data_IF_733576092689
#
_entry.id   IF_733576092689
#
_cell.length_a   1.000
_cell.length_b   1.000
_cell.length_c   1.000
_cell.angle_alpha   90.00
_cell.angle_beta   90.00
_cell.angle_gamma   90.00
#
_symmetry.space_group_name_H-M   'P 1'
#
loop_
_entity.id
_entity.type
_entity.pdbx_description
1 polymer ?
#
# COMPACT_ATOMS: atom_id res chain seq x y z
N UNK A 1 2.89 23.33 6.35
CA UNK A 1 2.22 23.11 5.98
C UNK A 1 2.30 21.69 5.71
N UNK A 2 2.01 21.38 5.85
CA UNK A 2 1.82 20.52 5.35
C UNK A 2 1.38 20.14 4.85
N UNK A 3 1.28 19.39 4.03
CA UNK A 3 0.60 18.60 2.91
C UNK A 3 -0.24 17.82 2.82
N UNK A 4 0.90 17.12 4.00
CA UNK A 4 -0.37 15.93 4.06
C UNK A 4 -1.55 15.87 4.97
N UNK A 5 -1.69 17.46 5.14
CA UNK A 5 -2.60 17.03 5.72
C UNK A 5 -4.33 17.03 5.08
N UNK A 6 -4.03 16.67 3.81
CA UNK A 6 -5.21 16.48 2.72
C UNK A 6 -6.11 15.23 3.20
N UNK A 7 -6.84 15.18 3.54
CA UNK A 7 -8.15 13.91 4.20
C UNK A 7 -8.22 13.47 3.00
N UNK A 8 -8.12 11.92 2.30
CA UNK A 8 -8.85 11.77 1.29
C UNK A 8 -10.74 11.09 1.62
N UNK A 9 -11.34 11.69 0.92
CA UNK A 9 -12.73 11.35 1.51
C UNK A 9 -13.52 10.61 0.74
N UNK A 10 -12.81 10.57 -0.61
CA UNK A 10 -13.98 9.83 -1.74
C UNK A 10 -13.52 8.53 -2.04
N UNK A 11 -14.19 7.73 -2.61
CA UNK A 11 -13.73 6.80 -3.69
C UNK A 11 -13.19 7.15 -4.98
N UNK A 12 -13.75 8.20 -5.63
CA UNK A 12 -13.61 8.95 -6.72
C UNK A 12 -12.19 9.43 -7.08
N UNK A 13 -11.68 9.40 -5.74
CA UNK A 13 -10.04 10.15 -5.72
C UNK A 13 -9.40 9.09 -6.74
N UNK A 14 -8.30 9.96 -7.67
CA UNK A 14 -7.45 8.71 -8.28
C UNK A 14 -6.75 8.12 -7.61
N UNK A 15 -6.42 8.18 -6.36
CA UNK A 15 -5.10 7.49 -5.47
C UNK A 15 -6.26 6.42 -5.09
N UNK A 16 -7.03 6.27 -4.90
CA UNK A 16 -8.05 5.27 -3.90
C UNK A 16 -8.22 4.33 -5.09
N UNK A 17 -8.87 5.16 -6.51
CA UNK A 17 -8.66 4.23 -7.89
C UNK A 17 -7.43 3.59 -8.23
N UNK A 18 -6.05 4.01 -8.11
CA UNK A 18 -4.82 3.17 -8.18
C UNK A 18 -4.78 2.11 -7.20
N UNK A 19 -5.54 2.31 -5.72
CA UNK A 19 -4.81 1.53 -5.11
C UNK A 19 -6.06 -0.11 -5.27
N UNK A 20 -7.12 0.37 -5.44
CA UNK A 20 -8.04 -0.44 -5.53
C UNK A 20 -7.83 -1.81 -7.44
N UNK A 21 -6.99 -0.61 -8.39
CA UNK A 21 -6.98 -1.44 -9.45
C UNK A 21 -5.37 -2.60 -8.96
N UNK A 22 -4.56 -2.07 -8.18
CA UNK A 22 -3.86 -2.65 -8.09
C UNK A 22 -3.91 -3.99 -7.13
N UNK A 23 -4.94 -3.62 -6.36
CA UNK A 23 -5.37 -5.02 -5.51
C UNK A 23 -6.32 -6.22 -6.72
N UNK A 24 -6.50 -5.52 -7.86
CA UNK A 24 -7.57 -6.21 -7.95
C UNK A 24 -7.18 -6.96 -9.59
N UNK A 25 -6.41 -6.09 -10.29
CA UNK A 25 -5.96 -6.61 -11.43
C UNK A 25 -4.43 -6.62 -11.79
N UNK A 26 -4.29 -8.29 -11.90
CA UNK A 26 -3.08 -8.40 -12.00
C UNK A 26 -2.21 -7.52 -13.52
N UNK A 27 -2.94 -7.33 -14.64
CA UNK A 27 -1.84 -6.99 -15.59
C UNK A 27 -1.73 -5.15 -15.00
N UNK A 28 -2.55 -4.89 -14.06
CA UNK A 28 -1.71 -3.63 -13.82
C UNK A 28 -0.51 -3.49 -12.43
N UNK A 29 -0.55 -4.41 -11.76
CA UNK A 29 0.63 -4.58 -11.26
C UNK A 29 2.09 -4.66 -12.21
N UNK A 30 1.38 -6.03 -13.35
CA UNK A 30 2.65 -5.81 -13.89
C UNK A 30 3.34 -4.95 -14.78
N UNK A 31 2.29 -4.28 -14.63
CA UNK A 31 2.48 -2.89 -15.89
C UNK A 31 3.19 -1.41 -15.55
N UNK A 32 2.93 -1.93 -13.93
CA UNK A 32 3.46 -0.70 -13.19
C UNK A 32 4.33 -0.61 -12.09
N UNK A 33 4.93 -1.89 -12.29
CA UNK A 33 5.95 -2.81 -11.02
C UNK A 33 5.47 -2.21 -9.67
N UNK A 34 4.09 -2.30 -9.34
CA UNK A 34 3.55 -1.71 -8.19
C UNK A 34 2.73 -2.83 -7.39
N UNK A 35 2.94 -3.54 -6.31
CA UNK A 35 1.61 -3.88 -5.65
C UNK A 35 1.49 -3.45 -3.89
N UNK A 36 0.35 -4.11 -3.57
CA UNK A 36 0.18 -3.47 -2.13
C UNK A 36 0.05 -4.35 -1.45
N UNK A 37 0.34 -4.04 -0.38
CA UNK A 37 -0.28 -4.91 1.10
C UNK A 37 -0.38 -3.71 1.96
N UNK A 38 -1.35 -4.75 2.55
CA UNK A 38 -2.63 -4.34 3.88
C UNK A 38 -2.06 -5.50 5.06
N UNK A 39 -2.30 -4.17 6.08
CA UNK A 39 -1.72 -4.72 7.79
C UNK A 39 -0.98 -4.44 8.20
N UNK A 40 -1.17 -4.20 9.31
CA UNK A 40 -0.02 -3.71 10.43
C UNK A 40 1.52 -4.69 10.47
N UNK A 41 1.13 -5.75 10.19
CA UNK A 41 2.41 -7.11 10.54
C UNK A 41 3.03 -7.10 9.36
N UNK A 42 2.47 -7.13 8.23
CA UNK A 42 3.00 -6.93 6.62
C UNK A 42 4.27 -5.64 6.86
N UNK A 43 3.02 -4.47 6.99
CA UNK A 43 3.82 -3.40 6.74
C UNK A 43 5.38 -3.17 8.06
N UNK A 44 5.34 -3.52 9.11
CA UNK A 44 6.32 -3.58 9.63
C UNK A 44 7.68 -4.61 9.17
N UNK A 45 7.24 -5.10 8.79
CA UNK A 45 8.21 -5.92 7.82
C UNK A 45 8.82 -5.82 6.43
N UNK A 46 8.22 -4.74 5.74
CA UNK A 46 8.57 -4.34 4.65
C UNK A 46 9.85 -3.82 4.83
N UNK A 47 10.41 -3.94 3.69
CA UNK A 47 11.37 -2.73 3.22
C UNK A 47 11.39 -1.43 2.99
N UNK A 48 11.93 -0.18 3.83
CA UNK A 48 11.34 1.05 3.72
C UNK A 48 11.39 1.53 2.44
N UNK A 49 13.01 0.98 1.53
CA UNK A 49 13.45 1.44 0.96
C UNK A 49 12.39 0.98 -0.78
N UNK A 50 11.55 0.27 -0.42
CA UNK A 50 10.88 -0.21 -1.59
C UNK A 50 9.12 0.63 -1.69
N UNK A 51 9.00 1.05 -0.35
CA UNK A 51 7.55 1.81 0.18
C UNK A 51 7.55 2.48 -1.23
N UNK A 52 6.37 3.12 -1.82
CA UNK A 52 6.19 3.67 -3.25
C UNK A 52 5.33 4.90 -2.18
N UNK A 53 4.16 4.46 -1.54
CA UNK A 53 2.95 5.47 -0.95
C UNK A 53 2.56 4.26 0.32
N UNK A 54 1.87 5.20 1.38
CA UNK A 54 1.45 4.82 2.45
C UNK A 54 0.47 5.58 2.62
N UNK A 55 -0.63 4.72 2.91
CA UNK A 55 -2.22 5.16 3.00
C UNK A 55 -2.79 4.53 4.21
N UNK A 56 -3.09 5.75 5.61
CA UNK A 56 -3.49 5.35 6.45
C UNK A 56 -5.34 5.75 7.06
N UNK A 57 -5.60 4.75 7.31
CA UNK A 57 -7.04 5.29 7.82
C UNK A 57 -7.30 6.06 8.99
N UNK A 58 -7.97 7.12 9.49
CA UNK A 58 -7.92 8.15 10.28
C UNK A 58 -8.01 7.51 12.43
N UNK A 59 -8.87 6.62 12.37
CA UNK A 59 -8.64 5.51 13.14
C UNK A 59 -7.41 4.52 13.61
N UNK A 60 -6.67 4.54 12.23
CA UNK A 60 -5.60 4.18 12.53
C UNK A 60 -4.45 5.10 13.41
N UNK A 61 -3.98 5.97 12.29
CA UNK A 61 -3.50 7.07 12.68
C UNK A 61 -3.64 7.53 14.14
N UNK A 62 -5.24 7.67 14.64
CA UNK A 62 -4.99 7.63 16.22
C UNK A 62 -4.45 7.01 17.00
N UNK A 63 -4.96 6.00 16.57
CA UNK A 63 -4.17 4.69 17.48
C UNK A 63 -2.61 4.19 17.45
N UNK A 64 -2.31 4.67 16.17
CA UNK A 64 -0.81 4.13 15.98
C UNK A 64 -0.07 4.58 15.39
N UNK A 65 -0.60 6.20 15.20
CA UNK A 65 0.28 7.05 14.59
C UNK A 65 1.52 7.04 14.74
N UNK A 66 2.21 6.84 15.61
CA UNK A 66 4.07 6.87 16.27
C UNK A 66 4.63 5.93 14.85
N UNK A 67 3.65 4.72 14.61
CA UNK A 67 4.40 3.77 13.97
C UNK A 67 4.78 4.33 12.50
N UNK A 68 3.90 5.33 12.06
CA UNK A 68 4.60 6.28 10.79
C UNK A 68 5.33 7.12 10.49
N UNK A 69 5.69 7.70 11.83
CA UNK A 69 6.92 8.65 12.22
C UNK A 69 8.42 8.36 11.46
N UNK A 70 8.22 9.05 10.80
CA UNK A 70 9.78 9.26 9.58
C UNK A 70 9.10 9.08 7.79
N UNK A 71 7.83 8.47 7.81
CA UNK A 71 7.19 8.35 6.70
C UNK A 71 6.56 9.29 6.41
N UNK A 72 6.38 9.80 5.36
CA UNK A 72 5.45 10.25 4.27
C UNK A 72 3.70 9.36 4.20
N UNK A 73 2.74 9.89 5.02
CA UNK A 73 1.92 8.87 3.80
C UNK A 73 0.46 9.89 3.93
N UNK A 74 -0.73 9.43 3.37
CA UNK A 74 -2.07 10.26 2.91
C UNK A 74 -2.83 9.40 4.56
N UNK A 75 -3.75 10.14 4.76
CA UNK A 75 -4.76 9.90 5.62
C UNK A 75 -6.08 9.90 4.63
N UNK A 76 -6.80 8.50 5.02
CA UNK A 76 -8.06 8.16 4.12
C UNK A 76 -9.48 8.14 5.45
N UNK A 77 -10.28 8.45 4.91
CA UNK A 77 -11.41 8.50 6.18
C UNK A 77 -11.61 6.88 5.95
N UNK A 78 -12.46 7.00 6.98
CA UNK A 78 -12.03 5.03 7.81
C UNK A 78 -13.18 4.39 6.49
N UNK A 79 -14.15 5.42 6.54
CA UNK A 79 -15.33 4.64 5.05
C UNK A 79 -14.82 4.40 4.11
N UNK A 80 -14.13 5.34 3.35
CA UNK A 80 -12.70 5.36 1.78
C UNK A 80 -11.66 4.23 2.21
N UNK A 81 -11.33 4.01 3.54
CA UNK A 81 -10.29 3.07 3.55
C UNK A 81 -11.04 1.64 3.70
N UNK A 82 -12.56 1.21 4.11
CA UNK A 82 -12.91 0.24 4.57
C UNK A 82 -13.23 -0.23 2.60
N UNK A 83 -13.66 0.78 1.87
CA UNK A 83 -13.77 0.49 0.84
C UNK A 83 -12.77 -0.15 -0.55
N UNK A 84 -11.37 0.69 -0.15
CA UNK A 84 -10.03 0.22 -0.59
C UNK A 84 -9.92 -0.53 -0.29
N UNK A 85 -10.08 -1.08 0.95
CA UNK A 85 -9.36 -2.83 1.16
C UNK A 85 -9.93 -3.37 0.85
N UNK A 86 -8.86 -4.58 0.54
CA UNK A 86 -8.86 -6.09 -0.07
C UNK A 86 -9.53 -7.04 1.08
N UNK A 87 -9.42 -6.60 2.30
CA UNK A 87 -9.91 -7.45 4.12
C UNK A 87 -11.27 -6.78 4.31
N UNK A 88 -11.93 -8.23 5.00
CA UNK A 88 -12.92 -7.94 5.33
C UNK A 88 -12.93 -7.09 6.95
N UNK A 89 -11.75 -7.22 7.58
CA UNK A 89 -11.67 -5.90 8.62
C UNK A 89 -10.23 -5.80 8.16
N UNK A 90 -10.23 -4.21 7.98
CA UNK A 90 -9.10 -4.14 7.50
C UNK A 90 -8.30 -3.17 8.77
N UNK A 91 -7.19 -3.28 8.89
CA UNK A 91 -6.69 -2.84 10.28
C UNK A 91 -6.38 -1.35 9.94
N UNK A 92 -6.42 -0.85 8.93
CA UNK A 92 -6.20 0.92 8.29
C UNK A 92 -4.93 1.10 7.81
N UNK A 93 -4.19 0.22 7.52
CA UNK A 93 -2.83 0.82 7.06
C UNK A 93 -3.33 0.09 5.66
N UNK A 94 -2.37 0.59 4.84
CA UNK A 94 -1.92 -0.67 3.60
C UNK A 94 -0.55 0.35 2.77
N UNK A 95 0.28 0.06 1.92
CA UNK A 95 1.33 0.74 1.39
C UNK A 95 1.06 -0.05 -0.38
N UNK A 96 1.82 0.99 -0.90
CA UNK A 96 1.90 0.45 -2.27
C UNK A 96 3.33 0.06 -2.53
N UNK A 97 4.04 -0.63 -2.92
CA UNK A 97 5.04 -1.51 -2.89
C UNK A 97 5.59 -1.08 -4.29
N UNK A 98 7.13 -1.01 -4.56
CA UNK A 98 8.05 -1.36 -5.91
C UNK A 98 8.70 -2.86 -5.79
N UNK A 99 7.75 -3.14 -7.03
CA UNK A 99 8.59 -4.78 -6.86
C UNK A 99 10.30 -4.52 -7.29
N UNK A 100 10.98 -5.29 -6.92
CA UNK A 100 12.07 -4.64 -7.05
C UNK A 100 12.38 -5.24 -8.37
N UNK A 101 13.48 -4.51 -8.75
CA UNK A 101 14.05 -4.49 -10.17
C UNK A 101 15.66 -5.52 -10.10
N UNK A 102 15.70 -6.59 -10.34
CA UNK A 102 16.51 -7.67 -10.14
C UNK A 102 16.95 -7.78 -11.86
N UNK A 103 18.32 -8.28 -11.58
CA UNK A 103 18.81 -8.34 -13.26
C UNK A 103 19.70 -9.82 -12.93
N UNK A 104 18.19 -10.51 -13.03
CA UNK A 104 18.57 -12.14 -12.68
C UNK A 104 18.25 -13.18 -13.69
N UNK A 105 18.86 -14.03 -13.94
CA UNK A 105 18.91 -15.13 -15.33
C UNK A 105 17.87 -15.63 -14.95
N UNK A 106 17.38 -15.94 -16.22
CA UNK A 106 15.41 -16.66 -16.21
C UNK A 106 15.58 -18.08 -15.54
N UNK A 107 16.85 -18.76 -15.52
CA UNK A 107 16.84 -20.09 -14.50
C UNK A 107 16.63 -19.53 -12.82
N UNK A 108 17.25 -18.65 -12.70
CA UNK A 108 17.13 -18.36 -11.30
C UNK A 108 15.42 -17.59 -11.01
N UNK A 109 15.05 -17.13 -11.59
CA UNK A 109 14.13 -16.30 -11.54
C UNK A 109 12.92 -17.39 -11.34
N UNK A 110 12.88 -18.72 -11.44
CA UNK A 110 11.97 -19.70 -11.29
C UNK A 110 12.06 -20.03 -10.23
N UNK A 111 13.37 -20.37 -9.39
CA UNK A 111 13.08 -20.84 -8.13
C UNK A 111 12.99 -19.97 -7.66
N UNK A 112 12.89 -18.10 -7.36
CA UNK A 112 12.42 -17.23 -6.19
C UNK A 112 11.00 -17.71 -6.26
N UNK A 113 10.13 -17.96 -7.92
CA UNK A 113 9.52 -17.34 -7.73
C UNK A 113 8.01 -18.24 -6.70
N UNK A 114 8.27 -19.21 -6.28
CA UNK A 114 6.93 -19.84 -5.70
C UNK A 114 6.64 -19.26 -5.03
N UNK A 115 6.41 -18.68 -4.86
CA UNK A 115 5.64 -18.09 -3.96
C UNK A 115 5.23 -17.67 -3.84
N UNK A 116 4.72 -17.51 -4.19
CA UNK A 116 4.51 -16.82 -4.36
C UNK A 116 4.03 -16.94 -3.85
#
# INVERSE_FOLDING_TARGET
MQIGDTLITSTSNIQVKTVINLLKKSGERKKSGLFVIEGLRIFMEAQAALVHRIYASESFIAAHGKLLDGFEYETVSDNVFRQMSDTRTPQGILAIMKMPAYNIPVSYTHLTLPRS
#
